data_IF_811055547518
#
_entry.id   IF_811055547518
#
_cell.length_a   1.000
_cell.length_b   1.000
_cell.length_c   1.000
_cell.angle_alpha   90.00
_cell.angle_beta   90.00
_cell.angle_gamma   90.00
#
_symmetry.space_group_name_H-M   'P 1'
#
loop_
_entity.id
_entity.type
_entity.pdbx_description
1 polymer ?
#
# COMPACT_ATOMS: atom_id res chain seq x y z
N UNK A 1 13.47 29.24 2.54
CA UNK A 1 14.04 28.25 1.16
C UNK A 1 14.16 27.27 0.95
N UNK A 2 14.10 26.28 1.29
CA UNK A 2 14.95 25.04 1.08
C UNK A 2 15.17 24.73 -0.23
N UNK A 3 16.49 25.03 -1.09
CA UNK A 3 16.42 25.35 -2.13
C UNK A 3 16.97 23.50 -2.65
N UNK A 4 17.10 22.34 -1.45
CA UNK A 4 17.60 21.21 -2.26
C UNK A 4 16.53 20.14 -1.90
N UNK A 5 15.37 20.53 -1.39
CA UNK A 5 14.49 19.38 -1.26
C UNK A 5 12.99 19.95 -1.97
N UNK A 6 12.34 19.09 -2.73
CA UNK A 6 11.21 19.30 -3.71
C UNK A 6 9.65 19.74 -2.20
N UNK A 7 9.45 20.60 -2.47
CA UNK A 7 8.23 21.04 -1.65
C UNK A 7 7.11 19.76 -2.41
N UNK A 8 6.69 18.62 -1.29
CA UNK A 8 5.73 17.88 -1.79
C UNK A 8 4.88 18.35 -0.57
N UNK A 9 3.35 18.62 -1.33
CA UNK A 9 2.11 18.50 -0.41
C UNK A 9 2.19 17.56 0.41
N UNK A 10 1.10 17.77 1.55
CA UNK A 10 1.01 16.45 2.03
C UNK A 10 0.03 15.48 1.20
N UNK A 11 -0.18 14.00 1.22
CA UNK A 11 -0.53 13.62 0.64
C UNK A 11 -2.43 13.37 1.35
N UNK A 12 -3.04 13.10 0.12
CA UNK A 12 -4.59 13.67 0.29
C UNK A 12 -5.46 12.89 1.63
N UNK A 13 -4.91 12.29 1.74
CA UNK A 13 -5.66 11.74 3.36
C UNK A 13 -5.20 12.40 4.03
N UNK A 14 -3.47 12.71 4.45
CA UNK A 14 -3.39 14.14 5.33
C UNK A 14 -3.96 15.09 5.61
N UNK A 15 -4.50 15.65 4.15
CA UNK A 15 -5.07 16.50 4.27
C UNK A 15 -6.45 17.08 5.18
N UNK A 16 -7.31 15.31 4.16
CA UNK A 16 -8.13 15.08 5.26
C UNK A 16 -8.43 15.06 6.56
N UNK A 17 -7.66 14.50 7.07
CA UNK A 17 -6.97 14.49 8.72
C UNK A 17 -7.23 15.71 9.31
N UNK A 18 -6.13 16.30 8.90
CA UNK A 18 -5.59 17.76 9.17
C UNK A 18 -7.26 18.42 9.42
N UNK A 19 -7.60 18.91 7.92
CA UNK A 19 -9.29 19.32 7.93
C UNK A 19 -10.15 19.19 9.05
N UNK A 20 -10.31 17.57 8.69
CA UNK A 20 -11.18 17.43 9.97
C UNK A 20 -10.76 17.78 11.20
N UNK A 21 -9.79 17.94 12.19
CA UNK A 21 -9.23 18.19 13.12
C UNK A 21 -9.16 20.08 13.55
N UNK A 22 -9.01 20.54 12.27
CA UNK A 22 -9.25 21.87 11.98
C UNK A 22 -10.86 22.71 11.91
N UNK A 23 -11.38 21.65 11.58
CA UNK A 23 -12.88 22.10 11.55
C UNK A 23 -13.98 21.46 13.51
N UNK A 24 -13.35 20.50 13.57
CA UNK A 24 -13.87 19.46 14.86
C UNK A 24 -13.53 19.67 15.82
N UNK A 25 -12.14 20.44 15.66
CA UNK A 25 -11.32 20.22 17.34
C UNK A 25 -10.84 19.05 17.57
N UNK A 26 -10.91 17.95 17.11
CA UNK A 26 -10.60 16.72 17.36
C UNK A 26 -9.73 15.54 16.31
N UNK A 27 -9.04 14.56 16.33
CA UNK A 27 -8.66 14.22 15.41
C UNK A 27 -9.36 13.00 14.99
N UNK A 28 -9.40 12.29 13.47
CA UNK A 28 -10.38 11.46 13.13
C UNK A 28 -9.79 10.60 13.96
N UNK A 29 -10.57 9.34 13.75
CA UNK A 29 -10.65 8.01 15.10
C UNK A 29 -10.83 8.09 16.31
N UNK A 30 -11.01 9.33 17.01
CA UNK A 30 -10.74 9.48 18.27
C UNK A 30 -12.23 9.10 19.16
N UNK A 31 -12.47 9.26 20.24
CA UNK A 31 -13.62 9.23 20.44
C UNK A 31 -15.29 9.75 20.44
N UNK A 32 -16.12 9.06 19.62
CA UNK A 32 -17.34 9.72 19.59
C UNK A 32 -17.00 10.43 17.96
N UNK A 33 -16.01 10.28 16.95
CA UNK A 33 -15.70 10.48 15.54
C UNK A 33 -16.36 8.85 15.07
N UNK A 34 -16.67 9.35 13.64
CA UNK A 34 -16.90 8.25 12.86
C UNK A 34 -16.61 8.20 11.61
N UNK A 35 -14.93 7.64 11.04
CA UNK A 35 -14.10 7.71 10.33
C UNK A 35 -14.62 7.17 9.38
N UNK A 36 -15.48 7.30 8.26
CA UNK A 36 -16.02 6.42 6.94
C UNK A 36 -15.57 6.77 5.84
N UNK A 37 -14.41 7.82 6.19
CA UNK A 37 -13.28 7.98 5.06
C UNK A 37 -12.03 7.01 5.21
N UNK A 38 -12.11 6.25 5.75
CA UNK A 38 -10.61 5.86 6.32
C UNK A 38 -10.88 4.30 6.89
N UNK A 39 -10.29 3.86 6.15
CA UNK A 39 -10.57 2.44 6.74
C UNK A 39 -9.19 2.04 7.70
N UNK A 40 -9.35 2.25 8.71
CA UNK A 40 -9.41 1.86 10.22
C UNK A 40 -9.14 0.17 11.04
N UNK A 41 -8.08 -0.52 10.98
CA UNK A 41 -7.98 -1.92 10.95
C UNK A 41 -8.90 -1.91 12.59
N UNK A 42 -9.66 -3.06 13.00
CA UNK A 42 -9.81 -3.69 14.20
C UNK A 42 -8.96 -4.03 15.43
N UNK A 43 -8.50 -2.70 16.39
CA UNK A 43 -7.63 -3.40 17.19
C UNK A 43 -8.14 -3.98 18.85
N UNK A 44 -9.33 -4.44 18.39
CA UNK A 44 -9.81 -5.24 19.29
C UNK A 44 -9.53 -6.72 19.25
N UNK A 45 -9.92 -7.34 20.00
CA UNK A 45 -9.56 -9.11 20.07
C UNK A 45 -10.49 -9.62 19.20
N UNK A 46 -10.39 -10.09 18.07
CA UNK A 46 -11.21 -10.94 17.61
C UNK A 46 -11.45 -11.95 18.05
N UNK A 47 -13.02 -12.33 18.40
CA UNK A 47 -14.01 -13.35 18.55
C UNK A 47 -13.34 -14.85 18.34
N UNK A 48 -12.47 -15.57 18.79
CA UNK A 48 -11.85 -16.99 18.48
C UNK A 48 -10.68 -16.61 17.61
N UNK A 49 -10.39 -15.77 17.83
CA UNK A 49 -8.90 -15.45 17.01
C UNK A 49 -7.54 -15.58 18.45
N UNK A 50 -6.19 -14.91 17.80
CA UNK A 50 -5.21 -15.37 18.82
C UNK A 50 -5.17 -14.12 19.85
N UNK A 51 -4.66 -14.50 20.80
CA UNK A 51 -4.27 -13.50 21.94
C UNK A 51 -3.62 -12.13 21.46
N UNK A 52 -3.74 -11.47 21.36
CA UNK A 52 -2.97 -10.21 21.45
C UNK A 52 -2.04 -10.09 22.14
N UNK A 53 -0.79 -10.09 21.41
CA UNK A 53 -0.01 -9.94 22.18
C UNK A 53 0.54 -8.90 22.88
N UNK A 54 0.82 -8.60 24.33
CA UNK A 54 0.78 -8.07 24.89
C UNK A 54 2.21 -7.24 25.55
N UNK A 55 3.33 -8.25 24.93
CA UNK A 55 5.15 -8.32 25.21
C UNK A 55 5.32 -9.29 23.98
N UNK A 56 6.63 -8.30 23.70
CA UNK A 56 7.28 -8.71 22.32
C UNK A 56 8.93 -9.04 23.21
N UNK A 57 9.41 -10.41 22.87
CA UNK A 57 10.48 -10.74 23.55
C UNK A 57 11.83 -10.14 22.60
N UNK A 58 12.90 -9.13 22.33
CA UNK A 58 14.09 -9.00 22.22
C UNK A 58 15.04 -9.43 22.49
N UNK A 59 15.23 -10.03 21.73
CA UNK A 59 16.95 -10.68 22.00
C UNK A 59 18.42 -9.95 21.32
N UNK A 60 19.34 -9.94 21.65
CA UNK A 60 20.51 -9.09 21.50
C UNK A 60 20.67 -9.57 19.39
N UNK A 61 20.25 -10.65 18.95
CA UNK A 61 20.20 -10.99 17.91
C UNK A 61 19.42 -10.28 16.84
N UNK A 62 18.08 -9.72 17.44
CA UNK A 62 17.69 -8.81 17.22
C UNK A 62 17.68 -7.38 16.76
N UNK A 63 18.54 -6.86 17.65
CA UNK A 63 19.53 -5.60 17.59
C UNK A 63 20.32 -5.78 16.27
N UNK A 64 20.41 -6.66 15.86
CA UNK A 64 21.75 -6.69 14.77
C UNK A 64 21.33 -5.72 13.54
N UNK A 65 21.83 -5.72 12.34
CA UNK A 65 21.74 -5.28 11.17
C UNK A 65 20.39 -6.25 10.42
N UNK A 66 19.19 -6.22 10.30
CA UNK A 66 18.45 -7.18 9.60
C UNK A 66 18.73 -7.74 7.77
N UNK A 67 18.41 -8.93 7.72
CA UNK A 67 18.70 -9.24 6.58
C UNK A 67 18.24 -8.43 5.51
N UNK A 68 18.88 -7.86 4.73
CA UNK A 68 18.26 -7.03 3.19
C UNK A 68 16.84 -7.70 2.67
N UNK A 69 16.84 -8.82 2.62
CA UNK A 69 15.33 -9.22 1.87
C UNK A 69 14.44 -9.61 3.29
N UNK A 70 14.79 -9.74 4.21
CA UNK A 70 13.80 -9.79 5.41
C UNK A 70 14.51 -11.58 5.82
N UNK A 71 14.60 -11.57 7.29
CA UNK A 71 14.70 -13.01 8.10
C UNK A 71 13.98 -14.22 6.99
N UNK A 72 14.94 -15.02 6.67
CA UNK A 72 14.76 -16.24 5.86
C UNK A 72 13.55 -16.93 6.23
N UNK A 73 12.87 -17.22 7.46
CA UNK A 73 11.97 -18.01 8.21
C UNK A 73 10.68 -17.21 7.79
N UNK A 74 10.77 -16.13 8.06
CA UNK A 74 9.79 -15.03 7.70
C UNK A 74 9.64 -15.33 6.19
N UNK A 75 9.92 -14.97 5.18
CA UNK A 75 9.92 -15.41 3.73
C UNK A 75 9.76 -16.79 3.66
N UNK A 76 10.10 -17.64 3.65
CA UNK A 76 9.73 -18.89 3.82
C UNK A 76 8.27 -19.46 4.56
N UNK A 77 7.58 -18.97 5.52
CA UNK A 77 6.28 -18.72 6.32
C UNK A 77 5.55 -18.01 5.18
N UNK A 78 5.86 -16.74 4.61
CA UNK A 78 5.28 -16.08 4.14
C UNK A 78 4.71 -16.83 2.95
N UNK A 79 5.82 -17.06 1.67
CA UNK A 79 5.72 -18.18 0.61
C UNK A 79 4.75 -19.56 0.71
N UNK A 80 4.96 -20.09 2.13
CA UNK A 80 3.97 -21.20 2.43
C UNK A 80 2.84 -20.93 2.48
N UNK A 81 2.56 -19.92 2.82
CA UNK A 81 0.73 -19.12 3.38
C UNK A 81 0.44 -19.00 2.07
N UNK A 82 1.06 -18.31 1.09
CA UNK A 82 0.27 -18.18 -0.20
C UNK A 82 0.15 -19.43 -1.19
N UNK A 83 1.33 -20.02 -0.89
CA UNK A 83 1.25 -21.28 -1.60
C UNK A 83 -0.15 -22.12 -0.96
N UNK A 84 -0.25 -22.16 0.54
CA UNK A 84 -1.81 -23.03 0.69
C UNK A 84 -3.12 -22.38 0.42
N UNK A 85 -3.20 -21.15 0.74
CA UNK A 85 -4.40 -20.54 0.71
C UNK A 85 -4.76 -19.67 -1.25
N UNK A 86 -3.70 -19.44 -1.34
CA UNK A 86 -3.82 -18.83 -2.99
C UNK A 86 -3.19 -19.59 -4.11
N UNK A 87 -2.62 -20.99 -3.83
CA UNK A 87 -2.27 -21.29 -4.95
C UNK A 87 -1.13 -21.11 -5.56
N UNK A 88 -0.77 -20.80 -4.95
CA UNK A 88 1.09 -19.89 -5.95
C UNK A 88 1.60 -20.57 -5.91
N UNK A 89 2.86 -20.36 -6.53
CA UNK A 89 3.71 -21.47 -6.63
C UNK A 89 5.25 -20.49 -6.36
N UNK A 90 5.52 -20.14 -4.95
CA UNK A 90 6.15 -19.09 -4.76
C UNK A 90 6.95 -19.98 -3.83
N UNK A 91 8.50 -19.13 -3.77
CA UNK A 91 9.69 -19.85 -2.30
C UNK A 91 9.97 -18.43 -1.99
N UNK A 92 10.90 -18.34 -0.80
CA UNK A 92 11.42 -17.56 -0.09
C UNK A 92 11.70 -16.45 -1.26
N UNK A 93 12.73 -16.68 -2.20
CA UNK A 93 12.92 -16.19 -3.53
C UNK A 93 12.43 -14.89 -3.75
N UNK A 94 11.08 -15.28 -4.12
CA UNK A 94 9.75 -14.71 -4.45
C UNK A 94 9.25 -13.67 -3.16
N UNK A 95 9.85 -13.53 -2.23
CA UNK A 95 9.31 -12.80 -1.07
C UNK A 95 10.45 -11.78 -0.73
N UNK A 96 10.06 -10.64 -0.72
CA UNK A 96 10.82 -9.22 0.12
C UNK A 96 9.60 -9.16 1.12
N UNK A 97 10.70 -8.25 2.18
CA UNK A 97 10.06 -8.13 3.46
C UNK A 97 10.48 -6.50 3.85
N UNK A 98 9.25 -5.38 3.73
CA UNK A 98 9.52 -4.13 3.88
C UNK A 98 9.03 -3.67 5.75
N UNK A 99 9.77 -2.49 6.38
CA UNK A 99 8.63 -1.94 7.29
C UNK A 99 7.56 -0.70 6.85
N UNK A 100 6.75 -1.51 6.23
CA UNK A 100 5.59 -1.30 5.89
C UNK A 100 5.44 -1.43 4.18
N UNK A 101 3.91 -1.94 4.04
CA UNK A 101 3.54 -1.43 2.50
C UNK A 101 3.85 -0.47 1.33
N UNK A 102 4.14 0.98 2.04
CA UNK A 102 4.34 2.41 0.87
C UNK A 102 5.56 2.04 0.74
N UNK A 103 6.60 1.59 1.77
CA UNK A 103 8.24 1.65 1.17
C UNK A 103 8.45 0.08 -0.19
N UNK A 104 7.76 -0.73 -0.22
CA UNK A 104 7.58 -1.98 -0.65
C UNK A 104 7.01 -1.28 -1.90
N UNK A 105 5.79 -0.73 -1.85
CA UNK A 105 5.27 -0.01 -3.57
C UNK A 105 6.21 1.16 -4.05
N UNK A 106 6.92 1.93 -3.29
CA UNK A 106 7.72 2.75 -3.59
C UNK A 106 8.80 1.69 -4.74
N UNK A 107 9.65 1.11 -3.89
CA UNK A 107 10.69 0.52 -4.67
C UNK A 107 10.31 -0.13 -5.68
N UNK A 108 8.79 -0.94 -6.04
CA UNK A 108 8.41 -1.62 -7.36
C UNK A 108 8.04 -0.56 -8.01
N UNK A 109 7.92 0.63 -7.71
CA UNK A 109 7.43 1.92 -8.98
C UNK A 109 8.90 2.72 -9.28
N UNK A 110 10.08 2.64 -8.50
CA UNK A 110 11.59 3.19 -8.21
C UNK A 110 11.81 2.00 -9.74
N UNK A 111 11.74 0.68 -9.68
CA UNK A 111 12.61 0.12 -10.33
C UNK A 111 11.76 -0.38 -11.56
N UNK A 112 11.16 -0.14 -12.04
CA UNK A 112 9.71 -0.28 -13.29
C UNK A 112 10.89 0.64 -14.12
N UNK A 113 10.79 -0.06 -15.64
CA UNK A 113 11.35 0.45 -16.77
C UNK A 113 10.49 1.95 -17.33
N UNK A 114 10.92 2.89 -17.53
CA UNK A 114 10.08 3.92 -17.79
C UNK A 114 8.99 3.97 -18.98
N UNK A 115 9.12 2.84 -19.63
CA UNK A 115 8.12 2.72 -21.03
C UNK A 115 6.90 1.55 -20.06
N UNK A 116 6.72 1.48 -19.15
CA UNK A 116 5.81 0.37 -18.45
C UNK A 116 5.02 0.96 -18.38
N UNK A 117 3.84 1.25 -19.02
CA UNK A 117 2.55 1.54 -18.79
C UNK A 117 1.28 1.17 -17.68
N UNK A 118 1.21 2.60 -16.66
CA UNK A 118 0.63 2.48 -15.86
C UNK A 118 -1.00 2.58 -15.76
N UNK A 119 -1.38 1.72 -15.31
CA UNK A 119 -3.01 1.57 -14.94
C UNK A 119 -2.96 1.58 -13.68
N UNK A 120 -4.32 2.74 -13.11
CA UNK A 120 -5.04 2.46 -11.94
C UNK A 120 -6.73 3.40 -12.03
N UNK A 121 -7.32 2.81 -11.52
CA UNK A 121 -8.42 3.37 -11.08
C UNK A 121 -8.86 4.78 -10.41
N UNK A 122 -9.67 5.69 -10.98
CA UNK A 122 -9.51 7.01 -10.36
C UNK A 122 -10.26 7.15 -8.92
N UNK A 123 -10.74 5.60 -8.09
CA UNK A 123 -11.10 5.61 -6.97
C UNK A 123 -10.15 5.19 -6.19
N UNK A 124 -9.04 4.82 -6.65
CA UNK A 124 -8.10 3.75 -5.65
C UNK A 124 -7.33 4.29 -4.57
N UNK A 125 -6.37 3.47 -4.01
CA UNK A 125 -5.69 4.09 -2.49
C UNK A 125 -4.61 5.22 -3.31
N UNK A 126 -5.51 6.21 -2.41
CA UNK A 126 -4.76 7.95 -2.87
C UNK A 126 -3.34 7.73 -2.66
N UNK A 127 -2.61 7.32 -1.71
CA UNK A 127 -0.83 7.43 -1.80
C UNK A 127 -0.33 6.68 -3.60
N UNK A 128 -0.85 6.26 -3.90
CA UNK A 128 -0.36 5.90 -5.38
C UNK A 128 -0.30 6.97 -6.49
N UNK A 129 -1.02 7.63 -6.26
CA UNK A 129 -1.03 8.62 -7.35
C UNK A 129 0.15 9.74 -6.67
N UNK A 130 0.40 10.14 -5.74
CA UNK A 130 1.15 10.71 -5.10
C UNK A 130 2.33 10.27 -5.57
N UNK A 131 3.08 8.93 -5.07
CA UNK A 131 3.94 8.35 -5.20
C UNK A 131 4.67 8.09 -7.14
N UNK A 132 3.54 7.79 -7.99
CA UNK A 132 3.55 8.52 -9.30
C UNK A 132 4.33 9.70 -9.90
N UNK A 133 3.56 10.39 -8.38
CA UNK A 133 3.49 11.91 -9.51
C UNK A 133 5.25 12.26 -8.88
N UNK A 134 5.69 12.00 -7.53
CA UNK A 134 6.92 11.90 -7.24
C UNK A 134 7.60 11.35 -8.18
N UNK A 135 7.49 10.22 -8.44
CA UNK A 135 8.48 9.82 -9.40
C UNK A 135 8.29 10.17 -10.96
N UNK A 136 7.74 10.85 -10.64
CA UNK A 136 7.34 11.36 -12.52
C UNK A 136 6.81 10.15 -13.40
N UNK A 137 6.66 9.41 -12.87
CA UNK A 137 5.55 8.20 -13.72
C UNK A 137 4.72 8.49 -14.17
N UNK A 138 4.23 8.42 -15.85
CA UNK A 138 3.10 8.37 -17.05
C UNK A 138 2.06 7.51 -16.19
N UNK A 139 1.31 7.34 -15.63
CA UNK A 139 -0.42 6.71 -15.61
C UNK A 139 -1.06 7.21 -16.57
N UNK A 140 -2.29 5.99 -16.31
CA UNK A 140 -3.95 6.29 -17.19
C UNK A 140 -4.56 6.10 -15.78
N UNK A 141 -5.63 7.21 -16.00
CA UNK A 141 -6.52 6.67 -14.83
C UNK A 141 -8.03 5.75 -15.81
N UNK A 142 -8.09 4.50 -14.66
CA UNK A 142 -9.56 3.79 -15.22
C UNK A 142 -10.41 4.48 -14.80
N UNK A 143 -11.63 4.74 -15.55
CA UNK A 143 -12.60 5.17 -14.92
C UNK A 143 -13.48 4.43 -13.76
N UNK A 144 -13.61 4.84 -12.67
CA UNK A 144 -14.40 4.35 -11.35
C UNK A 144 -15.19 5.19 -10.92
N UNK A 145 -16.86 4.97 -10.69
CA UNK A 145 -18.05 5.59 -10.01
C UNK A 145 -18.86 4.79 -9.70
N UNK A 146 -19.91 5.65 -9.49
CA UNK A 146 -21.27 4.72 -9.65
C UNK A 146 -22.18 4.27 -10.41
N UNK A 147 -21.61 4.38 -11.68
CA UNK A 147 -22.02 3.65 -12.85
C UNK A 147 -20.99 2.49 -13.02
N UNK A 148 -20.21 2.31 -12.79
CA UNK A 148 -19.61 0.88 -12.42
C UNK A 148 -19.68 0.13 -11.10
N UNK A 149 -20.27 0.38 -10.54
CA UNK A 149 -20.34 0.52 -8.94
C UNK A 149 -19.10 0.32 -8.31
N UNK A 150 -17.95 1.27 -8.55
CA UNK A 150 -16.48 1.46 -8.22
C UNK A 150 -15.64 0.36 -8.53
N UNK A 151 -16.12 -0.43 -9.54
CA UNK A 151 -15.35 -1.63 -9.91
C UNK A 151 -15.30 -1.96 -11.41
N UNK A 152 -14.34 -1.42 -11.70
CA UNK A 152 -13.94 -1.23 -13.53
C UNK A 152 -13.59 -3.01 -13.42
N UNK A 153 -14.09 -3.44 -14.82
CA UNK A 153 -13.50 -5.27 -15.67
C UNK A 153 -12.11 -4.80 -15.81
N UNK A 154 -11.65 -5.94 -16.02
CA UNK A 154 -10.46 -6.73 -16.33
C UNK A 154 -10.03 -6.13 -17.68
N UNK A 155 -11.42 -5.46 -18.40
CA UNK A 155 -11.12 -5.31 -20.22
C UNK A 155 -10.68 -3.29 -19.70
N UNK A 156 -11.40 -2.77 -18.96
CA UNK A 156 -11.02 -1.65 -18.41
C UNK A 156 -9.49 -1.08 -18.59
N UNK A 157 -9.17 -2.11 -17.58
CA UNK A 157 -7.53 -1.64 -16.88
C UNK A 157 -6.92 -2.67 -18.60
N UNK A 158 -6.88 -3.15 -19.57
CA UNK A 158 -6.00 -3.60 -20.25
C UNK A 158 -5.98 -2.27 -21.57
N UNK A 159 -7.24 -2.00 -21.74
CA UNK A 159 -7.34 -1.04 -22.81
C UNK A 159 -7.20 -1.59 -24.14
N UNK A 160 -7.22 -1.04 -25.32
CA UNK A 160 -6.87 -1.51 -26.54
C UNK A 160 -5.22 -1.04 -26.88
N UNK A 161 -4.15 -1.16 -25.94
CA UNK A 161 -2.66 -1.58 -25.99
C UNK A 161 -2.27 -3.01 -26.01
N UNK A 162 -1.76 -3.23 -27.43
CA UNK A 162 -1.28 -4.44 -27.63
C UNK A 162 -0.03 -4.81 -26.91
N UNK A 163 0.66 -3.97 -25.86
CA UNK A 163 2.09 -3.88 -25.34
C UNK A 163 2.15 -4.59 -24.30
N UNK A 164 2.45 -5.92 -24.24
CA UNK A 164 2.41 -6.65 -22.99
C UNK A 164 3.26 -5.91 -21.55
N UNK A 165 3.65 -5.13 -21.68
CA UNK A 165 4.09 -4.28 -21.00
C UNK A 165 3.01 -3.26 -20.33
N UNK A 166 2.53 -3.82 -19.06
CA UNK A 166 1.16 -3.12 -18.64
C UNK A 166 1.12 -2.92 -17.25
N UNK A 167 1.14 -2.14 -16.12
CA UNK A 167 1.49 -2.77 -15.00
C UNK A 167 -0.24 -2.05 -14.81
N UNK A 168 -1.30 -3.10 -13.63
CA UNK A 168 -2.12 -2.49 -13.11
C UNK A 168 -2.15 -2.74 -11.43
N UNK A 169 -2.32 -1.01 -10.84
CA UNK A 169 -2.25 -0.93 -9.56
C UNK A 169 -3.89 -1.58 -8.84
N UNK A 170 -3.81 -1.73 -8.39
CA UNK A 170 -5.20 -2.33 -7.21
C UNK A 170 -5.07 -2.03 -5.80
#
# INVERSE_FOLDING_TARGET
MNLFLNHVPPMGIYETLYSFQDVFGTPMGESGTHPWSQGFPLTTQIPGGPKIPTQVDINSTDLMYPKAWGQPQLRETIAAYYNHYHAAKIDAENVMVFAGGRPGLMAILLFLESDISIRIASTEYTPYYDMLRLLKRKYELVESGVENGFSPSASDYIGNDNSNRNLVLL
#
